data_IF_840395291792
#
_entry.id   IF_840395291792
#
_cell.length_a   1.000
_cell.length_b   1.000
_cell.length_c   1.000
_cell.angle_alpha   90.00
_cell.angle_beta   90.00
_cell.angle_gamma   90.00
#
_symmetry.space_group_name_H-M   'P 1'
#
loop_
_entity.id
_entity.type
_entity.pdbx_description
1 polymer ?
#
# COMPACT_ATOMS: atom_id res chain seq x y z
N UNK A 1 -19.20 -9.12 10.32
CA UNK A 1 -19.45 -7.59 10.17
C UNK A 1 -20.86 -7.05 8.76
N UNK A 2 -21.82 -6.62 9.27
CA UNK A 2 -23.23 -6.43 8.18
C UNK A 2 -22.77 -5.76 7.93
N UNK A 3 -22.28 -4.83 7.19
CA UNK A 3 -22.33 -3.50 6.47
C UNK A 3 -21.24 -3.36 5.19
N UNK A 4 -20.57 -4.81 5.70
CA UNK A 4 -18.73 -5.17 4.84
C UNK A 4 -19.34 -5.01 3.21
N UNK A 5 -19.90 -5.49 3.01
CA UNK A 5 -20.43 -5.88 1.54
C UNK A 5 -20.62 -4.44 1.07
N UNK A 6 -21.43 -3.48 1.46
CA UNK A 6 -22.19 -2.07 0.55
C UNK A 6 -21.04 -1.20 0.52
N UNK A 7 -20.36 -0.83 1.58
CA UNK A 7 -18.92 -0.27 1.80
C UNK A 7 -17.84 -0.43 0.77
N UNK A 8 -17.78 -2.08 0.70
CA UNK A 8 -16.88 -2.91 -0.82
C UNK A 8 -17.73 -1.97 -1.92
N UNK A 9 -18.66 -2.16 -1.78
CA UNK A 9 -19.34 -1.98 -3.49
C UNK A 9 -19.08 -0.61 -3.85
N UNK A 10 -19.50 0.38 -2.49
CA UNK A 10 -19.63 1.70 -2.99
C UNK A 10 -18.44 1.99 -3.18
N UNK A 11 -16.91 1.92 -1.97
CA UNK A 11 -15.79 2.23 -2.81
C UNK A 11 -14.91 1.59 -3.90
N UNK A 12 -15.37 0.23 -4.10
CA UNK A 12 -14.59 0.03 -5.70
C UNK A 12 -15.41 0.16 -6.37
N UNK A 13 -16.75 1.11 -6.59
CA UNK A 13 -17.40 1.16 -7.91
C UNK A 13 -16.59 2.45 -8.34
N UNK A 14 -16.52 3.31 -7.41
CA UNK A 14 -15.57 4.76 -7.61
C UNK A 14 -14.27 4.83 -7.20
N UNK A 15 -13.00 4.08 -7.42
CA UNK A 15 -12.02 4.30 -7.20
C UNK A 15 -11.51 5.67 -7.42
N UNK A 16 -10.53 5.84 -6.83
CA UNK A 16 -9.75 8.02 -6.43
C UNK A 16 -10.90 8.62 -6.47
N UNK A 17 -12.13 7.97 -5.90
CA UNK A 17 -13.06 9.18 -5.23
C UNK A 17 -12.65 9.16 -3.93
N UNK A 18 -13.00 10.47 -3.08
CA UNK A 18 -12.77 10.52 -2.00
C UNK A 18 -14.24 10.92 -1.18
N UNK A 19 -14.67 9.67 -0.12
CA UNK A 19 -16.05 9.79 0.78
C UNK A 19 -15.60 10.65 1.83
N UNK A 20 -16.35 10.84 2.15
CA UNK A 20 -16.94 11.13 3.92
C UNK A 20 -17.58 10.13 4.81
N UNK A 21 -17.28 10.24 5.67
CA UNK A 21 -18.12 8.71 6.58
C UNK A 21 -20.17 9.47 6.66
N UNK A 22 -20.25 10.35 6.85
CA UNK A 22 -21.54 10.75 6.25
C UNK A 22 -22.29 10.17 4.97
N UNK A 23 -21.31 10.62 4.01
CA UNK A 23 -22.17 10.41 2.65
C UNK A 23 -22.04 8.26 2.52
N UNK A 24 -20.97 7.95 3.44
CA UNK A 24 -21.33 5.99 3.45
C UNK A 24 -22.39 5.94 4.30
N UNK A 25 -22.51 6.67 4.96
CA UNK A 25 -23.51 6.45 6.19
C UNK A 25 -24.92 6.56 4.91
N UNK A 26 -25.01 7.46 5.01
CA UNK A 26 -26.38 7.64 3.61
C UNK A 26 -26.26 6.94 2.52
N UNK A 27 -25.30 6.17 2.09
CA UNK A 27 -25.44 5.57 1.19
C UNK A 27 -25.88 3.94 1.74
N UNK A 28 -25.43 3.30 2.91
CA UNK A 28 -25.66 2.47 3.47
C UNK A 28 -27.57 2.51 3.59
N UNK A 29 -27.40 3.44 4.38
CA UNK A 29 -29.02 3.60 4.39
C UNK A 29 -29.56 5.29 4.89
N UNK A 30 -30.28 5.52 3.49
CA UNK A 30 -30.71 6.66 3.81
C UNK A 30 -31.70 7.23 4.34
N UNK A 31 -32.67 6.33 5.08
CA UNK A 31 -33.84 6.51 6.30
C UNK A 31 -33.47 5.46 7.66
N UNK A 32 -31.75 5.90 7.69
CA UNK A 32 -31.94 5.59 9.24
C UNK A 32 -32.08 6.71 10.13
N UNK A 33 -32.41 6.04 11.34
CA UNK A 33 -33.22 7.07 12.66
C UNK A 33 -31.85 7.68 13.17
N UNK A 34 -31.57 8.46 14.02
CA UNK A 34 -30.60 9.41 15.25
C UNK A 34 -29.62 8.08 15.32
N UNK A 35 -30.74 7.16 16.22
CA UNK A 35 -30.12 6.06 16.97
C UNK A 35 -29.71 4.72 16.23
N UNK A 36 -29.99 4.71 15.39
CA UNK A 36 -29.43 3.53 14.00
C UNK A 36 -27.95 3.85 13.81
N UNK A 37 -27.94 5.63 13.25
CA UNK A 37 -26.81 6.13 12.74
C UNK A 37 -25.78 6.00 13.59
N UNK A 38 -25.74 6.13 15.03
CA UNK A 38 -24.49 5.94 15.45
C UNK A 38 -23.89 4.13 15.66
N UNK A 39 -25.54 3.47 15.41
CA UNK A 39 -24.53 1.93 15.27
C UNK A 39 -23.73 1.76 13.57
N UNK A 40 -24.57 2.16 13.20
CA UNK A 40 -23.77 2.66 11.17
C UNK A 40 -22.72 2.98 11.48
N UNK A 41 -22.92 4.06 12.16
CA UNK A 41 -21.10 4.58 12.46
C UNK A 41 -20.51 3.76 13.01
N UNK A 42 -19.96 3.20 14.18
CA UNK A 42 -19.84 1.90 14.37
C UNK A 42 -19.48 0.79 13.62
N UNK A 43 -20.42 0.64 13.06
CA UNK A 43 -20.35 -0.98 11.74
C UNK A 43 -19.56 -0.14 10.95
N UNK A 44 -19.77 0.70 9.97
CA UNK A 44 -18.71 1.13 8.92
C UNK A 44 -17.47 1.26 9.43
N UNK A 45 -17.13 2.16 10.75
CA UNK A 45 -15.81 2.55 11.01
C UNK A 45 -14.82 0.83 11.10
N UNK A 46 -15.63 0.28 11.71
CA UNK A 46 -15.46 -1.28 11.70
C UNK A 46 -14.44 -1.41 10.71
N UNK A 47 -15.43 -1.57 9.50
CA UNK A 47 -14.91 -2.36 8.40
C UNK A 47 -14.22 -1.16 7.71
N UNK A 48 -14.03 -0.14 7.80
CA UNK A 48 -12.84 1.01 6.93
C UNK A 48 -11.51 1.04 8.14
N UNK A 49 -11.54 0.74 9.30
CA UNK A 49 -10.75 0.07 9.43
C UNK A 49 -9.66 -1.21 9.08
N UNK A 50 -10.94 -1.96 9.30
CA UNK A 50 -10.01 -3.36 8.75
C UNK A 50 -9.48 -2.88 7.03
N UNK A 51 -10.19 -2.67 6.34
CA UNK A 51 -10.02 -2.15 4.72
C UNK A 51 -8.19 -1.41 4.93
N UNK A 52 -8.53 -0.73 6.00
CA UNK A 52 -6.90 0.50 6.50
C UNK A 52 -5.55 -0.60 6.51
N UNK A 53 -6.18 -1.39 7.67
CA UNK A 53 -5.22 -2.54 8.05
C UNK A 53 -4.52 -3.09 7.04
N UNK A 54 -5.56 -3.44 6.30
CA UNK A 54 -5.37 -4.62 4.87
C UNK A 54 -4.77 -4.04 3.70
N UNK A 55 -4.53 -2.21 3.58
CA UNK A 55 -3.63 -1.67 2.61
C UNK A 55 -4.62 -1.54 1.44
N UNK A 56 -5.94 -1.83 1.17
CA UNK A 56 -6.94 -1.95 0.55
C UNK A 56 -7.11 -0.03 0.30
N UNK A 57 -7.57 0.60 1.10
CA UNK A 57 -8.13 1.71 1.26
C UNK A 57 -7.00 2.75 1.78
N UNK A 58 -7.08 4.03 1.38
CA UNK A 58 -6.28 4.91 1.54
C UNK A 58 -7.47 6.08 2.79
N UNK A 59 -6.68 6.76 3.25
CA UNK A 59 -7.38 7.77 4.45
C UNK A 59 -6.43 8.68 4.55
N UNK A 60 -7.17 9.60 4.66
CA UNK A 60 -6.27 11.29 5.49
C UNK A 60 -6.71 10.80 6.98
N UNK A 61 -6.69 10.31 7.63
CA UNK A 61 -6.77 10.19 9.52
C UNK A 61 -5.70 10.39 9.85
N UNK A 62 -4.49 10.21 9.13
CA UNK A 62 -3.14 10.50 10.41
C UNK A 62 -2.21 11.60 9.75
N UNK A 63 -3.03 12.71 8.50
CA UNK A 63 -2.46 13.64 8.17
C UNK A 63 -3.99 14.61 9.20
N UNK A 64 -4.87 14.91 9.47
CA UNK A 64 -5.69 15.39 9.70
C UNK A 64 -5.96 15.86 11.34
N UNK A 65 -5.21 16.66 11.53
CA UNK A 65 -4.44 17.31 12.80
C UNK A 65 -6.05 17.35 13.76
N UNK A 66 -7.25 17.64 12.66
CA UNK A 66 -8.31 17.71 12.83
C UNK A 66 -9.11 16.29 12.62
N UNK A 67 -10.12 15.74 13.85
CA UNK A 67 -10.55 14.20 13.20
C UNK A 67 -11.96 14.75 12.69
N UNK A 68 -12.26 15.46 12.52
CA UNK A 68 -13.53 16.16 11.46
C UNK A 68 -13.38 16.17 10.20
N UNK A 69 -12.03 16.23 9.37
CA UNK A 69 -12.19 15.99 7.85
C UNK A 69 -11.28 14.97 7.88
N UNK A 70 -12.02 13.72 8.14
CA UNK A 70 -11.34 12.31 7.54
C UNK A 70 -12.26 11.92 6.44
N UNK A 71 -11.60 11.71 5.47
CA UNK A 71 -11.89 11.47 3.98
C UNK A 71 -11.29 9.85 4.00
N UNK A 72 -12.05 8.85 3.47
CA UNK A 72 -11.24 7.70 2.63
C UNK A 72 -12.13 7.48 1.48
N UNK A 73 -11.23 6.34 0.41
CA UNK A 73 -11.27 5.98 -0.95
C UNK A 73 -10.19 5.06 -0.68
N UNK A 74 -10.86 4.20 -2.27
CA UNK A 74 -9.74 3.16 -2.63
C UNK A 74 -8.96 3.87 -3.76
N UNK A 75 -7.62 3.47 -3.61
CA UNK A 75 -6.69 4.19 -4.34
C UNK A 75 -6.97 3.29 -5.28
N UNK A 76 -7.02 3.88 -6.82
CA UNK A 76 -7.15 3.69 -8.52
C UNK A 76 -5.56 3.26 -8.46
N UNK A 77 -5.61 2.11 -8.33
CA UNK A 77 -4.23 0.91 -9.28
C UNK A 77 -3.98 1.84 -10.45
N UNK A 78 -3.69 2.81 -10.48
CA UNK A 78 -2.30 3.01 -11.64
C UNK A 78 -1.10 2.21 -11.76
N UNK A 79 -1.44 1.22 -12.45
CA UNK A 79 -0.05 0.70 -12.45
C UNK A 79 0.85 1.83 -12.87
N UNK A 80 1.37 2.17 -11.95
CA UNK A 80 2.70 2.71 -12.02
C UNK A 80 3.68 2.17 -13.05
N UNK A 81 3.61 2.81 -14.01
CA UNK A 81 4.72 2.50 -15.13
C UNK A 81 6.42 1.96 -14.05
N UNK A 82 6.03 0.51 -13.76
CA UNK A 82 7.37 0.33 -12.76
C UNK A 82 8.53 1.14 -12.89
N UNK A 83 9.34 1.27 -11.77
CA UNK A 83 11.05 1.99 -11.91
C UNK A 83 11.07 0.51 -13.04
N UNK A 84 11.50 0.94 -14.05
CA UNK A 84 12.06 -0.70 -14.86
C UNK A 84 13.09 -1.56 -13.82
N UNK A 85 12.72 -2.31 -13.86
CA UNK A 85 14.07 -3.31 -12.58
C UNK A 85 15.21 -2.86 -13.03
N UNK A 86 15.66 -2.38 -11.93
CA UNK A 86 17.19 -1.99 -11.87
C UNK A 86 17.84 -3.37 -11.97
N UNK A 87 18.38 -3.83 -13.30
CA UNK A 87 18.82 -5.21 -13.37
C UNK A 87 20.65 -5.23 -11.66
N UNK A 88 20.37 -5.91 -11.15
CA UNK A 88 21.35 -5.73 -9.85
C UNK A 88 22.36 -5.97 -10.80
N UNK A 89 23.52 -5.11 -10.91
CA UNK A 89 24.74 -5.10 -11.62
C UNK A 89 25.86 -5.94 -10.60
N UNK A 90 25.07 -7.68 -10.54
CA UNK A 90 26.00 -8.42 -9.70
C UNK A 90 26.48 -9.12 -10.68
N UNK A 91 26.64 -9.24 -11.94
CA UNK A 91 27.25 -9.69 -13.09
C UNK A 91 28.61 -8.82 -14.07
N UNK A 92 28.88 -7.73 -13.42
CA UNK A 92 29.96 -6.72 -13.75
C UNK A 92 31.04 -8.30 -13.31
N UNK A 93 31.46 -9.11 -13.84
CA UNK A 93 32.30 -10.19 -14.39
C UNK A 93 33.39 -9.46 -14.41
N UNK A 94 34.42 -8.79 -13.34
CA UNK A 94 35.94 -8.65 -13.55
C UNK A 94 36.47 -9.28 -14.46
N UNK A 95 36.75 -8.59 -15.93
CA UNK A 95 37.96 -8.90 -16.80
C UNK A 95 38.58 -9.31 -15.61
N UNK A 96 39.62 -10.72 -15.84
CA UNK A 96 40.23 -11.56 -15.37
C UNK A 96 41.48 -10.61 -16.28
N UNK A 97 42.64 -9.98 -15.52
CA UNK A 97 43.73 -9.53 -16.60
C UNK A 97 44.98 -10.86 -17.00
N UNK A 98 44.61 -11.03 -18.14
CA UNK A 98 45.61 -12.10 -18.92
C UNK A 98 46.60 -11.97 -18.65
N UNK A 99 47.24 -12.99 -17.92
CA UNK A 99 48.47 -13.58 -18.18
C UNK A 99 49.32 -13.05 -19.11
N UNK A 100 50.51 -12.38 -18.58
CA UNK A 100 51.92 -12.47 -19.64
C UNK A 100 52.97 -12.46 -18.48
N UNK A 101 53.97 -13.98 -18.91
CA UNK A 101 55.29 -13.85 -18.56
C UNK A 101 56.23 -13.57 -17.34
N UNK A 102 56.19 -14.72 -16.54
CA UNK A 102 57.67 -15.91 -16.35
C UNK A 102 58.77 -14.57 -16.06
N UNK A 103 59.49 -15.31 -15.10
CA UNK A 103 60.02 -17.00 -14.34
C UNK A 103 60.13 -17.09 -12.80
N UNK A 104 60.07 -18.57 -12.54
CA UNK A 104 60.51 -19.56 -11.68
C UNK A 104 62.08 -18.38 -11.17
N UNK A 105 62.05 -18.55 -9.23
CA UNK A 105 63.17 -18.77 -8.89
C UNK A 105 62.50 -19.08 -7.41
N UNK A 106 62.58 -20.52 -7.34
CA UNK A 106 62.48 -21.04 -5.94
C UNK A 106 63.95 -20.64 -4.86
N UNK A 107 63.46 -20.53 -3.88
CA UNK A 107 64.95 -20.47 -2.59
C UNK A 107 64.60 -21.75 -1.96
N UNK A 108 65.56 -22.81 -2.24
CA UNK A 108 65.96 -24.19 -1.39
C UNK A 108 65.87 -23.74 0.05
N UNK A 109 65.95 -24.98 0.67
CA UNK A 109 65.77 -24.94 2.35
C UNK A 109 67.33 -24.79 2.42
N UNK A 110 67.59 -23.70 3.34
CA UNK A 110 68.43 -23.99 4.33
C UNK A 110 68.15 -24.66 5.07
N UNK A 111 69.57 -25.50 5.58
CA UNK A 111 70.06 -26.68 6.99
C UNK A 111 69.64 -26.09 8.14
#
# INVERSE_FOLDING_TARGET
MKYAKEVIDLLAAYPGRRFKMKQIINYVDPRADTRQRAVLRTGVWRVLVALEECGQIASTRDEARARVHVEYWWPVITSVPGKPFQEPSQYVRALAPSRNEVPCRWPGPSQ
#
